data_IF_533180504688
#
_entry.id   IF_533180504688
#
_cell.length_a   1.000
_cell.length_b   1.000
_cell.length_c   1.000
_cell.angle_alpha   90.00
_cell.angle_beta   90.00
_cell.angle_gamma   90.00
#
_symmetry.space_group_name_H-M   'P 1'
#
loop_
_entity.id
_entity.type
_entity.pdbx_description
1 polymer ?
#
# COMPACT_ATOMS: atom_id res chain seq x y z
N UNK A 1 6.22 -2.84 -15.34
CA UNK A 1 5.49 -1.33 -15.49
C UNK A 1 5.15 -0.98 -13.94
N UNK A 2 5.71 0.36 -13.70
CA UNK A 2 5.95 1.28 -12.43
C UNK A 2 4.35 2.06 -12.10
N UNK A 3 3.68 2.12 -11.50
CA UNK A 3 2.82 2.89 -10.88
C UNK A 3 3.61 3.78 -11.40
N UNK A 4 2.36 5.25 -11.87
CA UNK A 4 2.72 6.55 -12.15
C UNK A 4 1.73 7.40 -10.55
N UNK A 5 3.03 7.72 -9.92
CA UNK A 5 2.34 8.52 -8.72
C UNK A 5 1.91 9.61 -8.71
N UNK A 6 1.59 10.73 -9.78
CA UNK A 6 1.13 11.92 -9.72
C UNK A 6 -0.18 11.38 -10.43
N UNK A 7 -0.36 10.42 -11.26
CA UNK A 7 -2.02 10.19 -11.04
C UNK A 7 -2.60 8.75 -10.47
N UNK A 8 -1.72 8.79 -9.53
CA UNK A 8 -2.17 7.16 -8.80
C UNK A 8 -3.55 7.44 -7.74
N UNK A 9 -4.38 6.79 -7.77
CA UNK A 9 -5.46 6.69 -7.32
C UNK A 9 -4.94 6.15 -5.83
N UNK A 10 -4.92 6.97 -4.56
CA UNK A 10 -4.46 6.34 -3.42
C UNK A 10 -5.50 6.28 -2.49
N UNK A 11 -5.37 4.79 -2.17
CA UNK A 11 -6.31 4.62 -1.27
C UNK A 11 -6.04 4.11 0.21
N UNK A 12 -6.64 4.80 1.22
CA UNK A 12 -6.59 4.43 2.92
C UNK A 12 -7.65 3.35 3.02
N UNK A 13 -6.87 2.56 3.95
CA UNK A 13 -8.08 1.65 4.91
C UNK A 13 -9.38 2.30 5.41
N UNK A 14 -10.68 1.65 5.46
CA UNK A 14 -11.54 2.54 5.82
C UNK A 14 -11.70 2.40 7.89
N UNK A 15 -11.17 1.97 8.05
CA UNK A 15 -10.44 1.39 9.70
C UNK A 15 -9.16 2.86 10.13
N UNK A 16 -8.65 3.44 8.92
CA UNK A 16 -8.12 4.48 9.91
C UNK A 16 -8.43 5.40 9.97
N UNK A 17 -7.64 5.97 11.28
CA UNK A 17 -7.78 7.42 12.06
C UNK A 17 -7.31 8.47 11.08
N UNK A 18 -7.70 9.77 11.76
CA UNK A 18 -7.04 10.78 11.61
C UNK A 18 -5.60 10.69 11.34
N UNK A 19 -4.56 10.08 12.06
CA UNK A 19 -3.60 10.36 12.47
C UNK A 19 -2.56 9.08 12.22
N UNK A 20 -2.78 9.51 10.47
CA UNK A 20 -1.63 8.60 9.64
C UNK A 20 -2.51 7.74 9.41
N UNK A 21 -1.55 6.85 8.10
CA UNK A 21 -2.36 5.76 7.68
C UNK A 21 -1.31 4.89 6.62
N UNK A 22 -1.30 3.80 6.24
CA UNK A 22 -0.77 3.52 5.08
C UNK A 22 -1.42 4.10 3.89
N UNK A 23 -1.23 4.02 2.53
CA UNK A 23 -1.82 4.63 1.57
C UNK A 23 -1.20 4.00 0.21
N UNK A 24 -2.34 3.03 -0.81
CA UNK A 24 -2.05 2.02 -1.15
C UNK A 24 -2.90 2.65 -3.15
N UNK A 25 -1.52 2.57 -3.58
CA UNK A 25 -2.44 2.63 -4.96
C UNK A 25 -2.25 1.33 -5.87
N UNK A 26 -2.81 1.49 -7.34
CA UNK A 26 -3.09 0.07 -8.19
C UNK A 26 -2.49 0.65 -9.58
N UNK A 27 -1.78 -0.03 -10.14
CA UNK A 27 -1.86 0.34 -11.89
C UNK A 27 -1.48 -1.06 -12.30
N UNK A 28 -2.62 -1.86 -13.26
CA UNK A 28 -2.68 -2.77 -13.68
C UNK A 28 -1.82 -3.98 -12.79
N UNK A 29 -0.70 -4.23 -13.04
CA UNK A 29 0.01 -5.37 -12.27
C UNK A 29 0.40 -5.12 -11.26
N UNK A 30 0.95 -3.64 -11.14
CA UNK A 30 2.19 -2.98 -9.44
C UNK A 30 1.17 -2.66 -8.87
N UNK A 31 1.74 -2.36 -7.45
CA UNK A 31 1.34 -2.05 -5.88
C UNK A 31 2.38 -0.22 -5.93
N UNK A 32 1.80 0.26 -4.99
CA UNK A 32 2.35 0.92 -4.58
C UNK A 32 2.24 1.32 -3.53
N UNK A 33 2.87 1.65 -2.18
CA UNK A 33 2.69 2.04 -0.84
C UNK A 33 3.51 3.25 -0.81
N UNK A 34 2.75 3.94 0.65
CA UNK A 34 3.40 5.11 0.86
C UNK A 34 2.62 5.45 2.41
N UNK A 35 3.32 6.36 3.07
CA UNK A 35 3.04 6.68 4.47
C UNK A 35 2.28 7.90 3.85
N UNK A 36 0.42 8.29 4.33
CA UNK A 36 -0.41 8.99 4.20
C UNK A 36 0.21 10.00 4.61
N UNK A 37 1.16 10.54 5.55
CA UNK A 37 1.77 11.81 6.67
C UNK A 37 3.18 12.27 5.74
N UNK A 38 3.48 11.75 4.90
CA UNK A 38 4.35 12.07 3.94
C UNK A 38 4.34 11.80 2.71
N UNK A 39 3.64 12.36 2.10
CA UNK A 39 3.41 11.98 0.72
C UNK A 39 4.06 12.53 -0.84
N UNK A 40 4.97 13.12 -0.61
CA UNK A 40 6.20 13.63 -1.42
C UNK A 40 7.46 12.59 -1.00
N UNK A 41 7.11 11.82 0.56
CA UNK A 41 8.28 10.86 0.78
C UNK A 41 8.74 9.66 0.23
N UNK A 42 8.86 8.71 0.64
CA UNK A 42 9.38 7.35 -0.24
C UNK A 42 7.99 6.57 -0.54
N UNK A 43 8.31 5.47 -1.60
CA UNK A 43 7.30 4.90 -2.00
C UNK A 43 7.72 3.36 -2.55
N UNK A 44 7.08 2.62 -1.72
CA UNK A 44 7.21 1.42 -2.34
C UNK A 44 6.78 0.73 -3.14
N UNK A 45 7.17 -0.03 -4.26
CA UNK A 45 6.79 -0.56 -5.10
C UNK A 45 6.82 -2.31 -5.25
N UNK A 46 5.71 -3.00 -5.05
CA UNK A 46 5.60 -4.08 -5.82
C UNK A 46 4.74 -4.64 -6.85
N UNK A 47 5.03 -6.14 -7.34
CA UNK A 47 4.61 -6.47 -8.27
C UNK A 47 3.11 -7.00 -8.01
N UNK A 48 1.86 -7.24 -8.46
CA UNK A 48 0.76 -8.00 -8.20
C UNK A 48 1.30 -9.32 -7.19
N UNK A 49 1.99 -10.72 -7.82
CA UNK A 49 1.91 -11.82 -7.06
C UNK A 49 2.50 -11.18 -5.97
N UNK A 50 3.90 -10.32 -5.57
CA UNK A 50 4.17 -9.74 -4.44
C UNK A 50 3.17 -9.53 -3.36
N UNK A 51 2.24 -8.31 -3.81
CA UNK A 51 1.82 -7.81 -2.86
C UNK A 51 0.54 -9.10 -2.57
N UNK A 52 -0.26 -9.77 -3.43
CA UNK A 52 -0.85 -10.84 -2.96
C UNK A 52 -0.32 -12.01 -1.97
N UNK A 53 1.25 -12.01 -1.81
CA UNK A 53 1.55 -12.90 -1.12
C UNK A 53 1.25 -12.18 0.26
N UNK A 54 1.83 -11.13 0.23
CA UNK A 54 1.72 -10.09 1.50
C UNK A 54 0.10 -10.36 2.20
N UNK A 55 -0.72 -9.78 1.00
CA UNK A 55 -2.41 -10.23 1.58
C UNK A 55 -2.41 -11.42 2.57
N UNK A 56 -1.88 -12.38 1.84
CA UNK A 56 -1.69 -13.56 2.31
C UNK A 56 -1.18 -13.67 3.72
N UNK A 57 -0.63 -13.35 3.98
CA UNK A 57 0.44 -13.24 5.28
C UNK A 57 -0.59 -12.54 6.57
N UNK A 58 -1.04 -11.39 5.57
CA UNK A 58 -1.89 -10.79 6.42
C UNK A 58 -3.33 -11.25 7.32
N UNK A 59 -3.84 -12.19 6.46
CA UNK A 59 -5.12 -12.47 6.10
C UNK A 59 -4.66 -14.01 7.53
N UNK A 60 -3.59 -14.14 7.29
CA UNK A 60 -3.32 -15.11 8.28
C UNK A 60 -2.63 -15.01 10.12
N UNK A 61 -2.83 -13.52 9.81
CA UNK A 61 -2.08 -13.29 11.11
C UNK A 61 -0.76 -13.29 11.42
N UNK A 62 -0.04 -13.17 10.23
CA UNK A 62 1.69 -13.73 10.41
C UNK A 62 1.97 -11.88 10.54
N UNK A 63 1.42 -10.90 10.45
CA UNK A 63 2.19 -9.26 10.82
C UNK A 63 1.26 -8.75 11.55
N UNK A 64 0.53 -9.80 12.62
CA UNK A 64 0.12 -8.70 13.50
C UNK A 64 1.12 -8.46 14.62
N UNK A 65 0.10 -7.63 15.42
CA UNK A 65 0.93 -7.21 16.28
C UNK A 65 1.28 -8.23 17.36
N UNK A 66 2.47 -8.15 18.27
CA UNK A 66 3.11 -9.21 19.18
C UNK A 66 2.00 -9.22 20.40
#
# INVERSE_FOLDING_TARGET
>A
MKVDLVTANWRKSSHSSNNGCVEVARSGDQVAVRDSKDPSGPVLQFTAHEWRAFLAGVRDGEFDSP
#
